data_IF_538434501369
#
_entry.id   IF_538434501369
#
_cell.length_a   1.000
_cell.length_b   1.000
_cell.length_c   1.000
_cell.angle_alpha   90.00
_cell.angle_beta   90.00
_cell.angle_gamma   90.00
#
_symmetry.space_group_name_H-M   'P 1'
#
loop_
_entity.id
_entity.type
_entity.pdbx_description
1 polymer ?
#
# COMPACT_ATOMS: atom_id res chain seq x y z
N UNK A 1 -3.76 -23.57 2.05
CA UNK A 1 -4.15 -22.31 1.40
C UNK A 1 -4.69 -21.54 2.40
N UNK A 2 -3.47 -20.29 2.69
CA UNK A 2 -3.81 -19.58 3.43
C UNK A 2 -4.88 -18.41 2.67
N UNK A 3 -6.11 -18.50 4.11
CA UNK A 3 -7.41 -17.88 3.59
C UNK A 3 -6.86 -16.29 3.66
N UNK A 4 -7.50 -15.75 2.45
CA UNK A 4 -7.12 -14.03 2.27
C UNK A 4 -7.83 -13.38 3.59
N UNK A 5 -6.97 -12.80 4.60
CA UNK A 5 -7.66 -12.52 5.52
C UNK A 5 -7.72 -11.24 5.22
N UNK A 6 -8.81 -10.67 5.07
CA UNK A 6 -9.05 -9.35 4.97
C UNK A 6 -9.00 -8.53 6.14
N UNK A 7 -7.92 -8.07 6.29
CA UNK A 7 -7.59 -6.99 7.02
C UNK A 7 -8.51 -5.87 6.95
N UNK A 8 -8.99 -4.73 7.95
CA UNK A 8 -9.94 -3.50 7.38
C UNK A 8 -8.45 -2.86 7.15
N UNK A 9 -8.58 -2.21 6.00
CA UNK A 9 -7.98 -0.96 5.12
C UNK A 9 -8.75 0.63 5.53
N UNK A 10 -7.77 1.23 5.92
CA UNK A 10 -8.37 2.98 5.12
C UNK A 10 -7.37 3.11 4.46
N UNK A 11 -7.57 4.08 3.31
CA UNK A 11 -7.31 4.20 2.36
C UNK A 11 -7.46 6.14 2.30
N UNK A 12 -6.23 6.95 2.71
CA UNK A 12 -5.89 8.00 2.39
C UNK A 12 -5.94 8.47 1.03
N UNK A 13 -7.48 8.94 0.62
CA UNK A 13 -7.18 9.35 -0.18
C UNK A 13 -6.42 10.95 -0.56
N UNK A 14 -5.99 11.20 0.36
CA UNK A 14 -5.16 12.64 0.75
C UNK A 14 -4.73 12.61 2.05
N UNK A 15 -2.79 13.17 2.15
CA UNK A 15 -2.55 12.99 3.02
C UNK A 15 -3.30 13.71 4.47
N UNK A 16 -3.59 14.88 3.81
CA UNK A 16 -4.93 16.32 4.56
C UNK A 16 -5.48 15.38 5.56
N UNK A 17 -6.07 13.98 5.37
CA UNK A 17 -7.14 13.34 6.09
C UNK A 17 -6.38 12.74 7.26
N UNK A 18 -5.07 12.62 7.64
CA UNK A 18 -4.67 12.35 8.19
C UNK A 18 -5.15 12.84 9.93
N UNK A 19 -5.06 13.85 10.16
CA UNK A 19 -5.86 14.08 11.20
C UNK A 19 -7.04 13.53 11.87
N UNK A 20 -8.08 12.63 10.77
CA UNK A 20 -8.96 12.20 10.82
C UNK A 20 -9.16 10.75 11.23
N UNK A 21 -7.54 10.49 10.46
CA UNK A 21 -7.39 8.88 10.67
C UNK A 21 -6.64 8.75 11.84
N UNK A 22 -6.06 9.18 12.73
CA UNK A 22 -5.04 9.28 13.89
C UNK A 22 -6.29 9.20 15.15
N UNK A 23 -6.92 10.17 14.43
CA UNK A 23 -8.69 10.37 15.68
C UNK A 23 -9.28 9.35 16.07
N UNK A 24 -9.40 8.51 14.32
CA UNK A 24 -10.61 6.96 14.24
C UNK A 24 -9.50 5.83 14.81
N UNK A 25 -8.24 5.90 14.66
CA UNK A 25 -7.45 4.69 15.29
C UNK A 25 -7.78 4.67 16.78
N UNK A 26 -7.16 6.14 17.47
CA UNK A 26 -7.54 6.14 18.61
C UNK A 26 -9.00 5.57 19.12
N UNK A 27 -9.91 6.40 18.61
CA UNK A 27 -11.43 6.09 18.75
C UNK A 27 -11.78 4.66 19.13
N UNK A 28 -10.85 3.75 17.95
CA UNK A 28 -11.54 2.40 18.05
C UNK A 28 -10.15 1.42 18.78
N UNK A 29 -9.52 2.13 19.49
CA UNK A 29 -8.06 1.40 20.41
C UNK A 29 -6.84 0.72 19.66
N UNK A 30 -7.00 1.35 18.02
CA UNK A 30 -5.78 0.98 17.38
C UNK A 30 -4.50 1.32 17.25
N UNK A 31 -3.70 0.87 18.10
CA UNK A 31 -2.44 0.63 18.44
C UNK A 31 -1.05 0.43 17.56
N UNK A 32 -1.88 -0.16 16.66
CA UNK A 32 -0.62 -0.31 15.70
C UNK A 32 -1.53 -0.98 13.95
N UNK A 33 -0.23 -0.29 12.98
CA UNK A 33 -1.34 -0.07 11.44
C UNK A 33 0.27 -0.44 10.47
N UNK A 34 -0.12 -1.56 9.33
CA UNK A 34 0.64 -1.40 8.36
C UNK A 34 0.55 -0.27 7.28
N UNK A 35 1.12 0.86 6.94
CA UNK A 35 1.05 1.98 6.23
C UNK A 35 2.11 0.94 4.86
N UNK A 36 1.17 1.72 3.28
CA UNK A 36 1.64 1.58 2.76
C UNK A 36 1.19 3.13 1.98
N UNK A 37 2.04 3.87 2.06
CA UNK A 37 2.28 5.28 1.46
C UNK A 37 3.13 5.41 0.42
N UNK A 38 3.31 6.68 -0.37
CA UNK A 38 4.22 6.56 -1.53
C UNK A 38 5.65 7.01 -1.34
N UNK A 39 6.26 6.70 -1.71
CA UNK A 39 7.90 6.73 -1.62
C UNK A 39 8.48 8.05 -1.45
N UNK A 40 7.64 9.26 -1.25
CA UNK A 40 7.59 10.62 -1.68
C UNK A 40 8.01 11.63 -0.06
N UNK A 41 7.78 12.50 -0.12
CA UNK A 41 8.56 13.50 0.90
C UNK A 41 7.27 13.57 2.04
N UNK A 42 5.25 13.71 1.03
CA UNK A 42 4.68 13.21 2.24
C UNK A 42 4.03 12.02 2.73
N UNK A 43 4.14 11.01 2.06
CA UNK A 43 4.52 9.26 2.42
C UNK A 43 5.22 9.78 3.72
N UNK A 44 6.53 9.67 3.97
CA UNK A 44 7.47 10.04 4.94
C UNK A 44 7.14 11.15 5.88
N UNK A 45 6.40 11.77 6.06
CA UNK A 45 5.97 12.70 6.82
C UNK A 45 4.82 12.49 7.97
N UNK A 46 3.83 11.38 6.77
CA UNK A 46 2.99 10.93 7.38
C UNK A 46 2.96 9.62 8.35
N UNK A 47 4.00 9.26 7.79
CA UNK A 47 4.72 8.00 8.90
C UNK A 47 5.06 8.46 9.88
N UNK A 48 6.03 9.57 10.00
CA UNK A 48 6.51 10.24 11.35
C UNK A 48 5.28 10.58 11.71
N UNK A 49 4.36 11.18 11.08
CA UNK A 49 2.91 12.13 12.05
C UNK A 49 2.43 11.16 13.11
N UNK A 50 2.18 9.45 11.97
CA UNK A 50 1.14 8.47 12.84
C UNK A 50 2.13 7.97 13.85
N UNK A 51 3.47 7.81 14.18
CA UNK A 51 4.55 7.61 15.03
C UNK A 51 4.53 8.39 16.11
N UNK A 52 4.58 9.61 15.83
CA UNK A 52 4.44 11.05 16.65
C UNK A 52 2.98 11.18 17.69
N UNK A 53 1.76 10.12 17.16
CA UNK A 53 0.64 10.60 17.90
C UNK A 53 0.83 9.06 18.57
N UNK A 54 1.82 8.12 18.98
CA UNK A 54 1.96 7.17 19.92
C UNK A 54 1.27 5.63 19.09
N UNK A 55 1.01 5.84 17.73
CA UNK A 55 0.85 4.91 16.30
C UNK A 55 1.94 3.82 16.71
N UNK A 56 2.07 2.71 16.38
CA UNK A 56 3.22 1.61 16.30
C UNK A 56 3.24 1.46 14.41
N UNK A 57 3.34 1.73 13.72
CA UNK A 57 3.86 1.90 12.26
C UNK A 57 4.56 1.32 11.86
N UNK A 58 3.82 -0.03 11.29
CA UNK A 58 5.03 -0.60 10.32
C UNK A 58 5.16 -0.20 8.84
N UNK A 59 6.26 0.33 8.40
CA UNK A 59 6.57 0.91 7.07
C UNK A 59 6.30 -0.35 6.23
N UNK A 60 5.59 -0.44 5.17
CA UNK A 60 5.53 -0.93 4.12
C UNK A 60 6.35 -1.01 2.60
N UNK A 61 6.42 0.56 2.66
CA UNK A 61 7.31 0.99 1.52
C UNK A 61 8.88 0.84 1.38
N UNK A 62 9.12 -0.01 2.10
CA UNK A 62 10.41 -0.76 2.26
C UNK A 62 10.40 -2.16 1.01
N UNK A 63 8.87 -2.13 0.51
CA UNK A 63 9.11 -3.64 -0.17
C UNK A 63 8.81 -3.04 -1.52
N UNK A 64 8.43 -1.94 -2.08
CA UNK A 64 8.29 -1.29 -2.93
C UNK A 64 9.55 -0.21 -2.96
N UNK A 65 10.71 0.12 -2.10
CA UNK A 65 11.59 0.97 -2.08
C UNK A 65 12.10 1.36 -3.56
N UNK A 66 11.88 0.79 -4.10
CA UNK A 66 12.19 1.19 -5.75
C UNK A 66 11.56 1.90 -6.91
N UNK A 67 10.35 1.59 -6.29
CA UNK A 67 8.93 1.91 -6.88
C UNK A 67 8.25 3.23 -6.30
N UNK A 68 8.02 4.70 -7.45
CA UNK A 68 7.20 5.69 -6.91
C UNK A 68 6.10 5.12 -5.37
N UNK A 69 4.99 4.14 -5.57
CA UNK A 69 4.41 4.11 -4.94
C UNK A 69 3.88 1.99 -5.37
N UNK A 70 3.00 1.93 -4.31
CA UNK A 70 2.37 0.56 -4.55
C UNK A 70 2.11 0.24 -5.75
N UNK A 71 1.32 0.98 -6.35
CA UNK A 71 0.57 0.57 -7.84
C UNK A 71 1.28 0.90 -8.88
N UNK A 72 2.67 1.34 -8.86
CA UNK A 72 3.71 1.22 -9.98
C UNK A 72 4.78 -0.15 -9.63
N UNK A 73 4.86 -0.06 -8.42
CA UNK A 73 5.41 -1.70 -8.00
C UNK A 73 4.20 -2.85 -8.39
N UNK A 74 3.05 -2.69 -8.30
CA UNK A 74 1.78 -3.70 -9.04
C UNK A 74 2.23 -4.56 -10.48
N UNK A 75 2.34 -2.81 -11.43
CA UNK A 75 2.26 -2.60 -12.54
C UNK A 75 3.21 -3.45 -13.46
N UNK A 76 4.68 -2.86 -12.13
CA UNK A 76 5.79 -3.88 -12.56
C UNK A 76 5.80 -5.02 -12.21
N UNK A 77 5.43 -5.94 -11.84
CA UNK A 77 5.19 -6.89 -11.32
C UNK A 77 4.22 -7.61 -12.62
N UNK A 78 3.43 -7.14 -12.72
CA UNK A 78 2.46 -7.52 -13.38
C UNK A 78 3.06 -8.05 -14.92
N UNK A 79 3.63 -7.17 -14.95
CA UNK A 79 4.75 -6.38 -16.68
C UNK A 79 5.45 -8.05 -16.19
N UNK A 80 6.64 -8.25 -15.69
CA UNK A 80 7.17 -9.36 -15.33
C UNK A 80 6.70 -10.58 -15.74
N UNK A 81 5.33 -10.54 -14.62
CA UNK A 81 4.72 -11.91 -14.90
C UNK A 81 3.80 -12.01 -16.49
N UNK A 82 3.83 -11.18 -17.16
CA UNK A 82 3.55 -10.75 -18.55
C UNK A 82 4.45 -11.38 -19.04
N UNK A 83 5.67 -10.98 -19.24
CA UNK A 83 6.35 -11.77 -19.84
C UNK A 83 7.00 -13.02 -19.74
N UNK A 84 6.73 -13.57 -18.70
CA UNK A 84 7.10 -15.19 -18.78
C UNK A 84 5.83 -15.83 -19.22
N UNK A 85 4.53 -15.48 -19.53
CA UNK A 85 3.32 -15.78 -20.20
C UNK A 85 3.62 -15.99 -21.39
N UNK A 86 3.76 -17.15 -22.77
CA UNK A 86 3.81 -17.04 -23.93
C UNK A 86 2.70 -16.11 -23.92
N UNK A 87 2.64 -15.30 -25.42
CA UNK A 87 1.72 -14.69 -25.90
C UNK A 87 0.68 -15.57 -26.44
N UNK A 88 -0.59 -15.25 -25.48
CA UNK A 88 -1.86 -15.86 -26.14
C UNK A 88 -1.96 -16.07 -27.71
N UNK A 89 -1.93 -17.91 -28.11
CA UNK A 89 -1.83 -17.95 -29.20
C UNK A 89 -3.40 -17.28 -30.32
N UNK A 90 -3.40 -16.02 -30.84
CA UNK A 90 -4.28 -15.74 -31.65
C UNK A 90 -4.81 -16.66 -32.64
N UNK A 91 -6.41 -17.32 -32.03
CA UNK A 91 -6.77 -18.06 -32.79
C UNK A 91 -6.96 -18.21 -34.39
N UNK A 92 -6.16 -19.00 -35.30
CA UNK A 92 -6.59 -18.96 -36.68
C UNK A 92 -7.64 -18.66 -37.17
N UNK A 93 -8.01 -17.23 -37.78
CA UNK A 93 -9.24 -16.91 -37.77
C UNK A 93 -9.67 -17.89 -39.23
N UNK A 94 -10.35 -19.25 -39.53
CA UNK A 94 -10.86 -19.29 -40.89
C UNK A 94 -11.84 -18.70 -41.83
#
# INVERSE_FOLDING_TARGET
MKGKETAPCLVLNSVSNLPRVISYLHENGIDSVRAFLDNDQAGRQTLKSLESAGISVEDMSRHYARYKDLNDYHVAQRTELKQVMPPPKRGLRR
#
